data_IF_288262624985
#
_entry.id   IF_288262624985
#
_cell.length_a   1.000
_cell.length_b   1.000
_cell.length_c   1.000
_cell.angle_alpha   90.00
_cell.angle_beta   90.00
_cell.angle_gamma   90.00
#
_symmetry.space_group_name_H-M   'P 1'
#
loop_
_entity.id
_entity.type
_entity.pdbx_description
1 polymer ?
#
# COMPACT_ATOMS: atom_id res chain seq x y z
N UNK A 1 -3.13 -16.87 -23.64
CA UNK A 1 -2.52 -16.30 -21.51
C UNK A 1 -3.92 -16.39 -21.50
N UNK A 2 -5.30 -16.62 -20.46
CA UNK A 2 -6.39 -16.13 -20.62
C UNK A 2 -6.48 -15.18 -19.21
N UNK A 3 -6.62 -13.80 -19.55
CA UNK A 3 -7.14 -12.73 -19.07
C UNK A 3 -8.03 -12.93 -18.15
N UNK A 4 -8.22 -12.69 -17.19
CA UNK A 4 -9.25 -12.69 -16.05
C UNK A 4 -9.67 -11.13 -15.41
N UNK A 5 -10.85 -10.89 -16.10
CA UNK A 5 -11.36 -9.71 -15.74
C UNK A 5 -12.42 -9.67 -14.60
N UNK A 6 -11.55 -8.99 -13.21
CA UNK A 6 -12.53 -8.65 -12.29
C UNK A 6 -13.25 -7.70 -12.12
N UNK A 7 -14.68 -7.73 -12.28
CA UNK A 7 -15.65 -6.89 -11.96
C UNK A 7 -15.40 -5.61 -10.85
N UNK A 8 -15.91 -4.79 -10.71
CA UNK A 8 -15.82 -3.69 -10.29
C UNK A 8 -16.45 -3.84 -8.92
N UNK A 9 -17.87 -4.91 -9.37
CA UNK A 9 -17.86 -5.43 -7.58
C UNK A 9 -17.61 -6.01 -6.75
N UNK A 10 -16.90 -6.99 -7.62
CA UNK A 10 -16.12 -8.05 -6.72
C UNK A 10 -14.77 -7.11 -6.38
N UNK A 11 -14.41 -6.67 -6.80
CA UNK A 11 -13.00 -5.99 -6.60
C UNK A 11 -13.59 -4.99 -5.05
N UNK A 12 -14.92 -3.95 -4.89
CA UNK A 12 -15.01 -3.67 -4.16
C UNK A 12 -15.32 -4.60 -2.32
N UNK A 13 -15.92 -6.12 -2.90
CA UNK A 13 -16.16 -6.92 -1.85
C UNK A 13 -15.32 -7.30 -1.37
N UNK A 14 -14.03 -8.11 -1.98
CA UNK A 14 -12.44 -8.50 -1.93
C UNK A 14 -12.36 -7.52 -1.14
N UNK A 15 -12.41 -5.82 -1.45
CA UNK A 15 -11.46 -5.29 -0.56
C UNK A 15 -12.27 -4.87 0.98
N UNK A 16 -13.41 -5.20 1.16
CA UNK A 16 -14.25 -4.87 2.35
C UNK A 16 -13.36 -6.10 3.07
N UNK A 17 -13.94 -7.38 2.45
CA UNK A 17 -13.43 -8.15 3.21
C UNK A 17 -11.49 -8.44 3.26
N UNK A 18 -10.76 -8.20 2.69
CA UNK A 18 -9.68 -7.96 3.15
C UNK A 18 -9.78 -6.79 4.76
N UNK A 19 -10.20 -5.63 4.38
CA UNK A 19 -10.65 -4.67 5.68
C UNK A 19 -11.20 -5.66 6.94
N UNK A 20 -12.22 -6.27 6.62
CA UNK A 20 -12.50 -7.16 7.67
C UNK A 20 -11.63 -8.25 8.09
N UNK A 21 -10.67 -8.64 7.64
CA UNK A 21 -9.65 -9.73 8.16
C UNK A 21 -8.57 -9.06 8.84
N UNK A 22 -8.48 -7.63 8.41
CA UNK A 22 -7.50 -7.00 8.92
C UNK A 22 -7.63 -6.83 10.04
N UNK A 23 -9.30 -6.44 10.64
CA UNK A 23 -10.11 -5.91 11.58
C UNK A 23 -9.40 -7.20 12.93
N UNK A 24 -10.09 -8.34 11.85
CA UNK A 24 -10.22 -9.33 12.76
C UNK A 24 -8.70 -9.98 13.67
N UNK A 25 -8.02 -9.40 12.88
CA UNK A 25 -6.09 -9.75 13.01
C UNK A 25 -5.57 -8.79 14.40
N UNK A 26 -6.44 -7.99 14.42
CA UNK A 26 -6.45 -7.08 15.59
C UNK A 26 -5.12 -5.83 15.77
N UNK A 27 -4.89 -5.55 14.09
CA UNK A 27 -3.73 -4.91 13.43
C UNK A 27 -4.61 -3.93 13.42
N UNK A 28 -4.76 -2.58 13.96
CA UNK A 28 -4.78 -1.25 13.43
C UNK A 28 -4.29 -0.34 13.18
N UNK A 29 -4.49 -0.11 11.70
CA UNK A 29 -2.89 0.49 10.92
C UNK A 29 -4.16 2.02 11.06
N UNK A 30 -2.89 2.94 11.33
CA UNK A 30 -3.05 4.57 11.23
C UNK A 30 -2.74 4.92 10.18
N UNK A 31 -1.98 4.53 8.92
CA UNK A 31 -1.74 4.66 8.02
C UNK A 31 -1.81 3.72 6.79
N UNK A 32 -2.82 4.11 5.59
CA UNK A 32 -2.87 2.90 4.69
C UNK A 32 -1.98 3.93 3.35
N UNK A 33 -0.94 2.97 3.13
CA UNK A 33 -0.41 3.32 2.03
C UNK A 33 -1.03 2.65 0.85
N UNK A 34 -1.72 3.45 -0.18
CA UNK A 34 -2.01 2.31 -1.29
C UNK A 34 -0.67 2.89 -2.50
N UNK A 35 -0.54 1.54 -3.03
CA UNK A 35 0.49 1.75 -4.55
C UNK A 35 -0.74 1.98 -5.71
N UNK A 36 -0.03 3.57 -5.92
CA UNK A 36 -0.52 3.66 -7.41
C UNK A 36 -0.50 2.86 -8.23
N UNK A 37 -1.37 2.05 -9.24
CA UNK A 37 -2.58 2.63 -9.45
C UNK A 37 -3.38 2.13 -8.91
N UNK A 38 -3.75 0.96 -8.76
CA UNK A 38 -4.81 -0.06 -8.69
C UNK A 38 -5.17 -0.45 -6.89
N UNK A 39 -3.52 -0.38 -6.37
CA UNK A 39 -3.91 -0.12 -4.57
C UNK A 39 -4.51 0.62 -3.83
N UNK A 40 -4.61 2.01 -4.43
CA UNK A 40 -5.52 3.28 -4.50
C UNK A 40 -6.91 2.72 -3.97
N UNK A 41 -7.74 2.51 -4.91
CA UNK A 41 -8.82 2.28 -4.90
C UNK A 41 -9.25 1.38 -3.66
N UNK A 42 -8.04 -0.17 -4.08
CA UNK A 42 -8.69 -0.74 -2.48
C UNK A 42 -8.19 -0.83 -1.35
N UNK A 43 -6.90 0.79 -1.30
CA UNK A 43 -7.08 1.48 0.26
C UNK A 43 -7.97 2.33 0.09
N UNK A 44 -9.02 2.38 -0.31
CA UNK A 44 -10.02 3.61 -0.35
C UNK A 44 -10.95 2.82 0.21
N UNK A 45 -10.95 2.12 -0.26
CA UNK A 45 -12.57 0.78 0.12
C UNK A 45 -11.96 0.42 1.59
N UNK A 46 -10.67 -0.12 2.20
CA UNK A 46 -10.22 -0.41 3.11
C UNK A 46 -10.12 0.52 4.41
N UNK A 47 -9.83 1.45 3.71
CA UNK A 47 -10.16 2.63 5.37
C UNK A 47 -11.35 3.22 5.66
N UNK A 48 -12.25 3.36 4.49
CA UNK A 48 -13.72 3.54 4.61
C UNK A 48 -14.54 2.33 5.23
N UNK A 49 -14.02 1.10 5.09
CA UNK A 49 -14.57 0.09 6.09
C UNK A 49 -14.08 0.07 7.31
N UNK A 50 -13.15 0.37 7.58
CA UNK A 50 -12.11 0.35 8.79
C UNK A 50 -12.43 1.73 9.56
N UNK A 51 -12.90 2.74 8.94
CA UNK A 51 -13.57 4.14 9.88
C UNK A 51 -14.89 3.69 10.39
N UNK A 52 -15.59 3.30 9.67
CA UNK A 52 -16.83 2.49 10.00
C UNK A 52 -16.75 1.49 11.40
N UNK A 53 -15.94 0.75 11.59
CA UNK A 53 -15.63 0.13 12.54
C UNK A 53 -14.55 0.88 13.65
N UNK A 54 -14.48 2.39 13.59
CA UNK A 54 -13.92 3.09 14.55
C UNK A 54 -12.54 3.11 14.62
N UNK A 55 -11.84 2.10 13.39
CA UNK A 55 -10.39 2.98 13.21
C UNK A 55 -10.25 3.77 12.16
N UNK A 56 -9.51 4.86 12.33
CA UNK A 56 -9.20 6.09 11.95
C UNK A 56 -7.66 5.81 11.37
N UNK A 57 -7.69 6.10 9.96
CA UNK A 57 -6.04 6.17 9.32
C UNK A 57 -6.10 7.28 8.42
N UNK A 58 -4.97 7.73 7.99
CA UNK A 58 -4.92 8.70 6.80
C UNK A 58 -4.11 7.67 5.50
N UNK A 59 -4.75 7.73 4.53
CA UNK A 59 -4.86 6.94 3.48
C UNK A 59 -3.90 8.01 2.44
N UNK A 60 -2.26 7.68 1.59
CA UNK A 60 -1.40 8.23 1.00
C UNK A 60 -1.45 7.40 -0.59
N UNK A 61 -1.30 7.62 -1.36
CA UNK A 61 -1.21 6.98 -2.70
C UNK A 61 0.62 6.90 -2.85
N UNK A 62 0.94 6.36 -3.33
CA UNK A 62 2.24 6.49 -3.58
C UNK A 62 2.51 5.96 -5.38
N UNK A 63 3.31 5.85 -5.47
CA UNK A 63 3.57 4.99 -7.10
C UNK A 63 5.29 4.46 -7.03
N UNK A 64 4.97 3.63 -8.17
CA UNK A 64 6.81 3.18 -8.00
C UNK A 64 6.39 3.16 -10.03
N UNK A 65 7.62 2.78 -9.79
CA UNK A 65 8.36 2.65 -11.60
C UNK A 65 9.98 1.89 -11.24
N UNK A 66 9.87 1.09 -12.38
CA UNK A 66 11.33 0.51 -12.82
C UNK A 66 12.57 1.65 -13.33
N UNK A 67 13.44 1.75 -12.45
CA UNK A 67 14.81 2.49 -13.13
C UNK A 67 14.73 2.60 -14.81
N UNK A 68 14.70 3.15 -15.38
CA UNK A 68 14.98 3.69 -17.26
C UNK A 68 16.47 4.02 -17.11
N UNK A 69 17.17 3.44 -18.25
CA UNK A 69 17.88 3.86 -18.69
C UNK A 69 18.88 2.94 -19.61
N UNK A 70 19.90 3.07 -19.76
CA UNK A 70 20.72 2.46 -20.69
C UNK A 70 21.41 1.00 -20.50
N UNK A 71 21.24 1.10 -18.90
CA UNK A 71 21.30 -0.22 -17.97
C UNK A 71 20.21 -0.52 -16.89
N UNK A 72 19.28 -0.83 -17.82
CA UNK A 72 17.75 -0.76 -17.16
C UNK A 72 17.74 -2.21 -16.13
N UNK A 73 17.72 -2.03 -14.91
CA UNK A 73 17.87 -3.03 -14.20
C UNK A 73 16.00 -3.35 -13.58
N UNK A 74 15.50 -4.19 -14.45
CA UNK A 74 14.13 -4.35 -14.26
C UNK A 74 14.00 -4.63 -12.72
N UNK A 75 14.68 -5.02 -12.03
CA UNK A 75 14.53 -5.31 -10.41
C UNK A 75 14.57 -4.39 -9.49
N UNK A 76 15.07 -3.21 -10.04
CA UNK A 76 15.26 -1.76 -9.20
C UNK A 76 14.16 -0.99 -9.93
N UNK A 77 13.28 -0.32 -8.13
CA UNK A 77 12.46 0.23 -8.10
C UNK A 77 12.03 1.15 -7.47
N UNK A 78 12.17 2.45 -8.03
CA UNK A 78 11.69 3.73 -7.70
C UNK A 78 10.65 3.82 -7.06
N UNK A 79 10.29 4.78 -5.72
CA UNK A 79 9.30 5.07 -5.26
C UNK A 79 9.01 6.32 -5.05
N UNK A 80 7.46 7.08 -5.39
CA UNK A 80 7.72 8.43 -5.25
C UNK A 80 6.42 8.41 -4.03
N UNK A 81 6.27 9.96 -3.69
CA UNK A 81 5.20 9.77 -2.79
C UNK A 81 5.52 9.40 -1.69
N UNK A 82 7.04 8.95 -0.85
CA UNK A 82 7.04 8.65 0.51
C UNK A 82 7.34 9.74 1.59
N UNK A 83 7.50 11.00 1.30
CA UNK A 83 7.92 11.90 1.98
C UNK A 83 6.65 12.65 2.95
N UNK A 84 5.55 12.58 1.98
CA UNK A 84 4.59 12.77 3.50
C UNK A 84 4.68 12.21 4.46
N UNK A 85 4.92 10.74 4.55
CA UNK A 85 4.63 10.00 5.44
C UNK A 85 6.08 9.69 5.85
N UNK A 86 6.83 9.71 5.48
CA UNK A 86 8.48 9.87 6.34
C UNK A 86 8.30 10.60 7.17
N UNK A 87 7.36 12.02 7.00
CA UNK A 87 7.89 13.04 7.97
C UNK A 87 6.73 12.73 8.94
N UNK A 88 5.68 12.69 9.05
CA UNK A 88 5.20 12.09 9.91
C UNK A 88 4.68 10.99 10.94
N UNK A 89 5.54 10.27 10.42
CA UNK A 89 5.75 8.79 11.06
C UNK A 89 6.43 8.76 12.20
N UNK A 90 5.89 8.53 13.65
CA UNK A 90 6.37 7.80 14.68
C UNK A 90 6.92 7.14 15.12
N UNK A 91 7.22 6.49 15.65
CA UNK A 91 7.67 4.78 16.12
C UNK A 91 6.70 3.82 16.35
N UNK A 92 5.45 4.69 16.91
CA UNK A 92 4.54 3.70 17.18
C UNK A 92 2.74 3.44 16.07
N UNK A 93 3.71 4.35 15.00
CA UNK A 93 2.56 3.98 14.08
C UNK A 93 2.84 2.91 13.44
N UNK A 94 1.37 2.75 12.73
CA UNK A 94 1.46 1.21 12.00
C UNK A 94 0.97 1.62 10.67
N UNK A 95 1.87 1.05 9.80
CA UNK A 95 1.35 1.30 8.10
C UNK A 95 0.22 -0.01 7.89
N UNK A 96 -0.55 -0.13 6.79
CA UNK A 96 -0.91 -0.98 6.03
C UNK A 96 -0.48 -0.46 4.63
N UNK A 97 0.06 -1.09 3.87
CA UNK A 97 0.25 -1.31 1.97
C UNK A 97 -0.14 -2.12 1.46
N UNK A 98 -1.20 -1.39 0.97
CA UNK A 98 -2.03 -1.69 0.10
C UNK A 98 -1.84 -1.99 -1.50
N UNK A 99 -1.66 -3.38 -1.88
CA UNK A 99 -1.37 -3.38 -3.75
C UNK A 99 -2.27 -4.18 -3.86
N UNK A 100 -2.41 -3.73 -5.59
CA UNK A 100 -3.56 -4.66 -6.59
C UNK A 100 -2.66 -6.26 -6.79
N UNK A 101 -1.93 -6.12 -7.20
CA UNK A 101 -1.28 -7.21 -7.73
C UNK A 101 0.06 -7.27 -6.97
N UNK A 102 0.64 -8.51 -6.55
CA UNK A 102 1.96 -8.79 -5.80
C UNK A 102 2.47 -10.05 -6.95
N UNK A 103 3.20 -9.28 -7.76
CA UNK A 103 3.46 -9.91 -9.01
C UNK A 103 5.09 -10.75 -8.67
N UNK A 104 5.98 -9.61 -8.69
CA UNK A 104 7.36 -9.82 -7.69
C UNK A 104 7.58 -9.60 -6.53
N UNK A 105 6.79 -8.82 -5.86
CA UNK A 105 6.63 -8.51 -4.97
C UNK A 105 7.72 -7.02 -4.92
N UNK A 106 8.63 -6.83 -5.90
CA UNK A 106 9.53 -5.88 -5.92
C UNK A 106 9.08 -4.51 -5.46
N UNK A 107 8.05 -4.22 -5.67
CA UNK A 107 7.86 -2.70 -5.51
C UNK A 107 7.57 -2.53 -3.75
N UNK A 108 6.84 -3.83 -3.66
CA UNK A 108 6.61 -3.75 -1.94
C UNK A 108 7.77 -3.75 -0.90
N UNK A 109 8.85 -4.62 -1.22
CA UNK A 109 10.14 -4.80 -0.75
C UNK A 109 10.92 -3.84 -1.08
N UNK A 110 10.82 -2.57 -1.94
CA UNK A 110 11.12 -1.49 -2.15
C UNK A 110 11.08 -0.07 -1.12
N UNK A 111 9.58 -0.47 -1.61
CA UNK A 111 8.82 0.48 -0.26
C UNK A 111 9.27 0.07 1.05
N UNK A 112 9.09 -0.72 1.31
CA UNK A 112 9.45 -1.09 2.77
C UNK A 112 11.23 -0.97 3.16
N UNK A 113 12.03 -1.07 2.28
CA UNK A 113 13.41 -0.60 2.21
C UNK A 113 13.61 0.77 2.35
N UNK A 114 12.66 1.72 1.85
CA UNK A 114 12.82 3.03 1.75
C UNK A 114 12.28 3.45 3.03
N UNK A 115 11.11 3.03 3.50
CA UNK A 115 11.06 3.34 4.86
C UNK A 115 11.71 2.82 5.90
N UNK A 116 12.31 1.75 6.14
CA UNK A 116 13.31 1.45 7.31
C UNK A 116 14.81 2.28 7.10
N UNK A 117 15.20 2.62 5.96
CA UNK A 117 16.10 3.76 5.63
C UNK A 117 15.87 4.92 6.49
N UNK A 118 14.51 5.30 5.76
CA UNK A 118 14.04 6.70 6.64
C UNK A 118 13.90 6.54 7.96
N UNK A 119 13.50 5.65 8.51
CA UNK A 119 13.06 5.67 9.69
C UNK A 119 14.32 4.96 11.19
N UNK A 120 15.49 4.61 10.17
CA UNK A 120 16.22 4.07 11.09
C UNK A 120 17.27 4.94 11.82
N UNK A 121 17.12 6.44 11.53
CA UNK A 121 17.72 7.69 12.16
C UNK A 121 16.29 8.09 13.56
N UNK A 122 15.21 7.25 13.88
CA UNK A 122 14.56 7.55 14.93
C UNK A 122 14.43 6.27 15.68
#
# INVERSE_FOLDING_TARGET
MEKLYIRSEDLLKDSFQLAWNVYESGFEPNYIVGVWRGGAPIGIAVQEFLSVLGIKSDHVAIRTSYYEGIESHRDRVQVYGLNYVIRKLESEDRLLIVDDVHDTGNSISQIIADLKAACKKN
#
